data_IF_105417362789
#
_entry.id   IF_105417362789
#
_cell.length_a   1.000
_cell.length_b   1.000
_cell.length_c   1.000
_cell.angle_alpha   90.00
_cell.angle_beta   90.00
_cell.angle_gamma   90.00
#
_symmetry.space_group_name_H-M   'P 1'
#
loop_
_entity.id
_entity.type
_entity.pdbx_description
1 polymer ?
#
# COMPACT_ATOMS: atom_id res chain seq x y z
N UNK A 1 46.00 -15.45 9.06
CA UNK A 1 44.66 -16.27 9.71
C UNK A 1 43.50 -16.53 9.85
N UNK A 2 42.28 -16.04 8.68
CA UNK A 2 41.29 -16.30 8.96
C UNK A 2 40.32 -17.33 9.45
N UNK A 3 40.18 -18.29 10.26
CA UNK A 3 39.77 -19.40 10.88
C UNK A 3 38.03 -19.16 10.29
N UNK A 4 37.82 -20.27 9.41
CA UNK A 4 36.77 -20.51 8.97
C UNK A 4 35.38 -20.06 9.70
N UNK A 5 34.57 -18.73 9.55
CA UNK A 5 33.74 -18.36 10.79
C UNK A 5 32.84 -19.07 9.97
N UNK A 6 32.51 -20.44 11.14
CA UNK A 6 31.60 -21.50 11.40
C UNK A 6 30.85 -21.11 12.91
N UNK A 7 30.72 -20.05 12.79
CA UNK A 7 29.80 -19.49 13.62
C UNK A 7 28.08 -19.29 13.14
N UNK A 8 27.36 -19.94 12.70
CA UNK A 8 26.14 -19.63 12.48
C UNK A 8 25.30 -18.69 12.78
N UNK A 9 25.69 -17.16 12.03
CA UNK A 9 25.23 -16.25 13.00
C UNK A 9 23.78 -16.08 12.44
N UNK A 10 22.76 -15.68 13.44
CA UNK A 10 21.45 -14.83 13.49
C UNK A 10 21.45 -13.80 12.64
N UNK A 11 20.81 -13.43 11.14
CA UNK A 11 20.30 -12.08 10.73
C UNK A 11 19.59 -11.99 10.97
N UNK A 12 19.37 -10.42 11.23
CA UNK A 12 18.34 -9.54 11.80
C UNK A 12 17.91 -8.45 11.09
N UNK A 13 17.11 -8.14 10.48
CA UNK A 13 16.20 -6.89 9.93
C UNK A 13 15.04 -6.51 10.28
N UNK A 14 14.96 -4.72 10.26
CA UNK A 14 13.34 -4.21 10.90
C UNK A 14 13.20 -3.57 10.50
N UNK A 15 12.17 -2.81 9.57
CA UNK A 15 11.65 -1.64 9.38
C UNK A 15 10.17 -1.61 9.60
N UNK A 16 10.23 -0.22 9.54
CA UNK A 16 8.83 0.63 10.34
C UNK A 16 8.24 1.20 8.91
N UNK A 17 7.04 0.80 8.56
CA UNK A 17 6.21 1.25 7.25
C UNK A 17 4.72 1.72 7.60
N UNK A 18 4.51 2.78 6.88
CA UNK A 18 3.44 2.96 7.35
C UNK A 18 2.46 2.48 6.38
N UNK A 19 0.70 2.42 6.21
CA UNK A 19 -0.28 2.53 5.22
C UNK A 19 -0.09 3.14 4.32
N UNK A 20 -0.36 2.86 2.85
CA UNK A 20 -0.57 4.18 1.86
C UNK A 20 -2.02 4.02 1.70
N UNK A 21 -2.73 5.18 1.27
CA UNK A 21 -4.28 5.35 1.18
C UNK A 21 -4.40 5.77 -0.58
N UNK A 22 -5.32 4.60 -0.95
CA UNK A 22 -5.85 4.87 -2.65
C UNK A 22 -6.55 6.14 -2.25
N UNK A 23 -5.82 7.34 -3.65
CA UNK A 23 -6.48 8.44 -3.89
C UNK A 23 -6.93 8.63 -5.60
N UNK A 24 -5.92 7.59 -6.25
CA UNK A 24 -6.49 6.92 -7.53
C UNK A 24 -6.60 5.76 -7.72
N UNK A 25 -7.46 5.20 -7.66
CA UNK A 25 -7.77 3.54 -7.41
C UNK A 25 -7.08 2.48 -7.98
N UNK A 26 -6.60 1.37 -7.07
CA UNK A 26 -5.92 0.46 -7.77
C UNK A 26 -7.02 -0.53 -7.87
N UNK A 27 -8.09 -0.96 -8.76
CA UNK A 27 -8.63 -2.03 -8.98
C UNK A 27 -8.80 -2.38 -10.13
N UNK A 28 -8.12 -3.79 -9.96
CA UNK A 28 -8.48 -4.72 -10.95
C UNK A 28 -6.81 -4.89 -11.38
N UNK A 29 -6.28 -6.42 -11.58
CA UNK A 29 -5.10 -6.65 -12.28
C UNK A 29 -4.76 -7.05 -13.46
N UNK A 30 -4.26 -6.81 -14.54
CA UNK A 30 -3.53 -6.98 -15.77
C UNK A 30 -2.84 -8.71 -15.90
N UNK A 31 -1.79 -8.36 -14.96
CA UNK A 31 -1.30 -9.42 -14.80
C UNK A 31 -1.39 -10.39 -13.52
N UNK A 32 -2.15 -10.97 -13.26
CA UNK A 32 -2.42 -11.77 -11.59
C UNK A 32 -0.62 -12.01 -11.24
N UNK A 33 0.03 -12.60 -12.08
CA UNK A 33 1.00 -13.17 -11.48
C UNK A 33 2.27 -11.98 -11.13
N UNK A 34 2.42 -11.02 -12.20
CA UNK A 34 3.28 -10.40 -11.69
C UNK A 34 2.94 -9.00 -10.91
N UNK A 35 1.67 -9.09 -10.76
CA UNK A 35 0.62 -7.72 -9.76
C UNK A 35 1.05 -6.85 -10.18
N UNK A 36 0.58 -6.43 -11.39
CA UNK A 36 1.03 -5.18 -12.79
C UNK A 36 -0.88 -4.90 -12.68
N UNK A 37 -1.14 -3.73 -12.03
CA UNK A 37 -2.67 -3.51 -12.23
C UNK A 37 -2.79 -2.76 -13.66
N UNK A 38 -4.34 -2.69 -13.71
CA UNK A 38 -5.13 -2.19 -15.06
C UNK A 38 -4.30 -1.25 -15.26
N UNK A 39 -4.45 0.00 -14.40
CA UNK A 39 -4.50 1.36 -14.37
C UNK A 39 -3.37 2.17 -13.36
N UNK A 40 -2.68 3.15 -14.25
CA UNK A 40 -2.14 3.70 -13.28
C UNK A 40 -2.81 4.37 -12.03
N UNK A 41 -2.33 4.24 -10.86
CA UNK A 41 -3.13 4.90 -9.50
C UNK A 41 -2.28 5.34 -8.77
N UNK A 42 -2.90 6.57 -8.21
CA UNK A 42 -1.73 7.32 -6.64
C UNK A 42 -2.14 7.09 -5.50
N UNK A 43 -1.71 6.63 -4.69
CA UNK A 43 -2.05 6.81 -2.98
C UNK A 43 -1.02 7.75 -2.24
N UNK A 44 -1.45 7.96 -0.90
CA UNK A 44 -0.92 8.81 -0.04
C UNK A 44 -0.20 8.04 0.82
N UNK A 45 1.26 7.77 1.23
CA UNK A 45 1.54 7.62 2.07
C UNK A 45 0.87 7.99 3.78
N UNK A 46 0.98 7.31 4.63
CA UNK A 46 0.12 7.87 6.46
C UNK A 46 1.39 8.26 6.83
N UNK A 47 1.22 9.24 7.88
CA UNK A 47 2.68 9.29 8.44
C UNK A 47 3.43 8.01 9.75
N UNK A 48 4.66 7.59 9.52
CA UNK A 48 4.94 6.11 10.29
C UNK A 48 5.05 6.38 11.43
N UNK A 49 5.21 7.81 12.32
CA UNK A 49 5.14 8.47 13.62
C UNK A 49 3.88 8.06 14.34
N UNK A 50 2.72 8.28 13.15
CA UNK A 50 1.17 7.52 14.31
C UNK A 50 0.82 6.56 13.50
N UNK A 51 0.91 5.66 12.63
CA UNK A 51 0.28 5.01 11.64
C UNK A 51 1.18 3.84 11.21
N UNK A 52 1.92 2.79 11.54
CA UNK A 52 2.86 1.87 10.69
C UNK A 52 2.33 0.31 11.11
N UNK A 53 3.50 -0.29 10.83
CA UNK A 53 3.47 -1.84 10.83
C UNK A 53 4.79 -1.47 10.55
N UNK A 54 5.10 -2.65 11.66
CA UNK A 54 6.54 -2.72 12.06
C UNK A 54 6.79 -4.36 11.70
N UNK A 55 7.72 -4.49 11.18
CA UNK A 55 8.17 -5.60 10.76
C UNK A 55 9.35 -6.33 10.66
N UNK A 56 10.00 -7.32 11.67
CA UNK A 56 11.65 -7.78 11.68
C UNK A 56 11.56 -8.99 11.19
N UNK A 57 12.39 -9.65 9.97
CA UNK A 57 12.75 -10.34 9.45
C UNK A 57 14.18 -11.37 10.61
N UNK A 58 14.05 -12.18 10.71
CA UNK A 58 15.30 -13.16 11.53
C UNK A 58 15.57 -14.54 10.53
N UNK A 59 17.07 -14.68 10.07
CA UNK A 59 17.09 -15.83 9.49
C UNK A 59 17.70 -16.43 10.83
N UNK A 60 17.32 -17.57 11.01
CA UNK A 60 17.27 -18.48 11.58
C UNK A 60 18.18 -19.89 11.59
N UNK A 61 19.87 -20.33 11.39
CA UNK A 61 20.87 -21.20 11.22
C UNK A 61 20.81 -22.56 11.89
N UNK A 62 19.25 -22.59 13.53
CA UNK A 62 19.68 -23.54 13.35
C UNK A 62 18.10 -24.46 13.58
N UNK A 63 17.08 -23.24 12.59
CA UNK A 63 15.91 -23.60 12.47
C UNK A 63 15.64 -24.39 10.92
N UNK A 64 15.04 -24.96 9.91
CA UNK A 64 15.03 -24.82 8.21
C UNK A 64 13.23 -24.52 8.49
N UNK A 65 12.63 -24.30 9.44
CA UNK A 65 11.08 -24.08 9.46
C UNK A 65 10.90 -22.13 9.07
N UNK A 66 10.02 -21.80 8.60
CA UNK A 66 9.77 -20.35 7.67
C UNK A 66 8.74 -20.47 9.34
N UNK A 67 8.45 -18.89 10.03
CA UNK A 67 7.55 -18.89 11.05
C UNK A 67 6.87 -17.34 10.83
N UNK A 68 5.92 -16.93 10.91
CA UNK A 68 4.96 -15.93 10.97
C UNK A 68 4.11 -15.59 12.04
N UNK A 69 4.78 -14.58 12.91
CA UNK A 69 4.14 -14.07 13.96
C UNK A 69 3.41 -12.97 13.58
N UNK A 70 1.78 -12.01 14.03
CA UNK A 70 1.22 -11.28 13.39
C UNK A 70 0.32 -10.58 14.23
N UNK A 71 1.11 -9.60 15.50
CA UNK A 71 0.67 -9.15 16.75
C UNK A 71 0.70 -10.03 17.55
N UNK A 72 1.83 -10.91 17.60
CA UNK A 72 1.94 -12.04 19.22
C UNK A 72 1.68 -13.11 18.49
N UNK A 73 0.54 -13.84 17.69
CA UNK A 73 -0.04 -14.70 16.87
C UNK A 73 0.58 -15.55 16.26
N UNK A 74 0.69 -16.66 16.09
CA UNK A 74 1.19 -17.65 15.14
C UNK A 74 -0.01 -17.30 14.08
N UNK A 75 0.79 -17.42 12.68
CA UNK A 75 -0.04 -17.56 11.18
C UNK A 75 0.55 -19.08 10.22
N UNK A 76 -0.15 -18.91 9.58
CA UNK A 76 0.02 -19.96 8.24
C UNK A 76 0.94 -18.80 7.22
N UNK A 77 1.65 -19.38 6.60
CA UNK A 77 2.54 -18.62 5.50
C UNK A 77 1.70 -18.70 4.29
N UNK A 78 1.15 -17.37 3.90
CA UNK A 78 0.73 -17.62 2.32
C UNK A 78 1.62 -17.95 1.57
N UNK A 79 0.71 -18.19 0.17
CA UNK A 79 1.62 -18.34 -1.10
C UNK A 79 2.24 -17.21 -1.29
N UNK A 80 1.92 -15.79 -0.98
CA UNK A 80 2.29 -15.06 -1.50
C UNK A 80 3.87 -14.19 -1.20
N UNK A 81 3.52 -14.90 1.11
CA UNK A 81 5.17 -14.26 1.17
C UNK A 81 5.94 -15.55 0.89
N UNK A 82 5.37 -16.64 0.75
CA UNK A 82 6.16 -18.15 0.34
C UNK A 82 6.78 -18.17 -0.49
N UNK A 83 5.94 -17.37 -2.01
CA UNK A 83 7.04 -16.64 -3.34
C UNK A 83 7.91 -15.15 -2.70
N UNK A 84 7.79 -14.45 -1.72
CA UNK A 84 9.23 -13.69 -1.64
C UNK A 84 10.33 -14.58 -0.84
N UNK A 85 9.63 -15.33 0.02
CA UNK A 85 11.07 -16.31 0.43
C UNK A 85 12.03 -17.12 -0.85
N UNK A 86 11.03 -17.87 -1.69
CA UNK A 86 11.51 -18.56 -3.03
C UNK A 86 12.23 -17.21 -3.64
N UNK A 87 11.72 -16.09 -3.65
CA UNK A 87 13.06 -15.39 -4.71
C UNK A 87 13.81 -15.16 -3.61
N UNK A 88 14.01 -14.89 -2.45
CA UNK A 88 15.65 -14.60 -1.44
C UNK A 88 16.11 -15.70 -1.60
N UNK A 89 15.79 -16.98 -1.64
CA UNK A 89 16.19 -18.61 -1.72
C UNK A 89 17.44 -18.24 -3.04
N UNK A 90 16.45 -18.02 -4.07
CA UNK A 90 17.01 -17.87 -5.34
C UNK A 90 18.46 -17.27 -5.97
N UNK A 91 17.67 -15.74 -4.94
CA UNK A 91 18.74 -14.65 -5.19
C UNK A 91 20.64 -15.55 -4.34
N UNK A 92 20.05 -15.60 -3.18
CA UNK A 92 21.51 -16.49 -2.48
C UNK A 92 21.89 -17.49 -3.33
N UNK A 93 21.22 -18.21 -3.84
CA UNK A 93 21.51 -19.31 -4.94
C UNK A 93 22.24 -18.70 -5.89
N UNK A 94 21.54 -17.98 -6.84
CA UNK A 94 22.45 -17.44 -7.61
C UNK A 94 23.81 -16.49 -7.34
N UNK A 95 23.49 -15.95 -5.98
CA UNK A 95 25.25 -15.52 -5.69
C UNK A 95 26.45 -16.23 -5.35
N UNK A 96 25.39 -17.59 -4.65
CA UNK A 96 26.73 -18.52 -5.01
C UNK A 96 27.33 -19.08 -6.48
N UNK A 97 26.81 -18.73 -7.52
CA UNK A 97 27.23 -19.46 -8.55
C UNK A 97 27.98 -18.20 -9.30
N UNK A 98 28.13 -16.99 -8.84
CA UNK A 98 28.70 -15.79 -9.34
C UNK A 98 30.06 -16.07 -8.92
N UNK A 99 31.13 -16.50 -9.73
CA UNK A 99 32.47 -16.42 -9.81
C UNK A 99 33.25 -15.34 -9.97
N UNK A 100 33.79 -14.87 -8.83
CA UNK A 100 34.80 -13.71 -8.89
C UNK A 100 35.69 -12.99 -9.93
N UNK A 101 34.58 -12.99 -10.72
CA UNK A 101 34.88 -12.28 -12.01
C UNK A 101 36.10 -10.56 -11.24
N UNK A 102 37.34 -10.45 -10.98
CA UNK A 102 37.65 -9.21 -11.52
C UNK A 102 37.65 -8.03 -10.43
N UNK A 103 38.50 -7.67 -9.25
CA UNK A 103 38.91 -6.56 -8.73
C UNK A 103 37.41 -6.34 -7.82
N UNK A 104 36.92 -7.27 -7.05
CA UNK A 104 37.06 -6.71 -5.29
C UNK A 104 37.49 -7.72 -4.09
N UNK A 105 38.07 -7.39 -3.91
CA UNK A 105 39.33 -7.84 -2.31
C UNK A 105 38.84 -7.23 -1.46
N UNK A 106 37.37 -6.77 -1.04
CA UNK A 106 36.56 -6.31 0.40
C UNK A 106 35.82 -7.44 0.45
N UNK A 107 35.83 -8.02 2.21
CA UNK A 107 34.67 -8.84 2.63
C UNK A 107 33.25 -7.74 2.10
N UNK A 108 33.15 -6.77 2.46
CA UNK A 108 32.37 -6.03 1.65
C UNK A 108 31.69 -6.33 0.57
N UNK A 109 32.23 -6.60 -0.08
CA UNK A 109 31.84 -6.52 -1.52
C UNK A 109 31.34 -7.98 -2.22
N UNK A 110 31.52 -9.20 -0.82
CA UNK A 110 30.89 -10.35 -1.51
C UNK A 110 29.50 -10.42 -1.31
N UNK A 111 28.60 -11.32 -1.76
CA UNK A 111 27.36 -11.20 -1.72
C UNK A 111 27.23 -12.68 -0.55
N UNK A 112 26.41 -12.54 0.16
CA UNK A 112 25.82 -13.38 1.74
C UNK A 112 26.13 -14.53 1.19
N UNK A 113 25.52 -14.86 0.12
CA UNK A 113 25.46 -16.68 -0.28
C UNK A 113 26.95 -17.09 0.00
N UNK A 114 28.17 -16.23 -0.57
CA UNK A 114 29.53 -16.69 -1.06
C UNK A 114 29.77 -16.55 0.58
N UNK A 115 29.91 -15.60 1.76
CA UNK A 115 29.97 -15.26 2.60
C UNK A 115 29.45 -16.45 3.83
N UNK A 116 28.06 -16.65 3.53
CA UNK A 116 27.29 -17.93 4.65
C UNK A 116 26.90 -18.93 3.47
N UNK A 117 27.67 -20.15 3.49
CA UNK A 117 27.43 -21.09 2.66
C UNK A 117 25.87 -22.20 2.66
N UNK A 118 25.23 -21.79 3.80
CA UNK A 118 24.20 -22.45 4.05
C UNK A 118 22.91 -21.59 4.74
N UNK A 119 23.09 -20.29 3.86
CA UNK A 119 21.87 -19.65 4.50
C UNK A 119 20.85 -19.37 3.62
N UNK A 120 20.55 -20.04 2.68
CA UNK A 120 19.48 -20.99 1.75
C UNK A 120 19.08 -21.55 2.60
N UNK A 121 19.22 -22.50 3.46
CA UNK A 121 18.85 -23.10 4.16
C UNK A 121 17.99 -22.88 5.43
N UNK A 122 18.35 -21.48 6.40
CA UNK A 122 18.40 -20.90 7.15
C UNK A 122 16.68 -20.95 7.26
N UNK A 123 16.22 -21.07 8.47
CA UNK A 123 14.91 -21.15 8.84
C UNK A 123 14.25 -19.41 8.68
N UNK A 124 13.19 -18.96 8.22
CA UNK A 124 12.89 -17.26 8.09
C UNK A 124 11.86 -17.30 9.22
N UNK A 125 12.02 -16.32 10.24
CA UNK A 125 10.90 -15.95 10.97
C UNK A 125 10.55 -14.82 10.54
N UNK A 126 9.43 -14.55 10.31
CA UNK A 126 9.02 -13.07 10.30
C UNK A 126 7.57 -12.76 11.39
N UNK A 127 8.03 -11.30 12.30
CA UNK A 127 6.97 -10.85 13.17
C UNK A 127 7.16 -9.37 12.63
N UNK A 128 5.65 -9.29 12.57
CA UNK A 128 4.88 -8.01 12.06
C UNK A 128 3.73 -7.52 13.38
N UNK A 129 4.18 -6.30 13.69
CA UNK A 129 3.19 -5.96 14.75
C UNK A 129 2.91 -4.26 13.90
N UNK A 130 1.21 -4.28 14.32
CA UNK A 130 0.65 -2.87 14.27
C UNK A 130 0.68 -2.11 14.84
N UNK A 131 0.26 -0.65 15.04
CA UNK A 131 0.32 0.42 15.75
C UNK A 131 -1.09 0.53 15.67
N UNK A 132 -2.82 -0.43 15.27
CA UNK A 132 -3.69 0.03 15.37
C UNK A 132 -4.44 -1.44 14.89
N UNK A 133 -5.36 -1.64 15.43
CA UNK A 133 -6.11 -2.97 15.51
C UNK A 133 -5.92 -3.50 14.47
N UNK A 134 -5.97 -4.94 14.50
CA UNK A 134 -6.44 -5.63 13.76
C UNK A 134 -7.45 -5.97 12.59
N UNK A 135 -7.59 -5.59 11.72
CA UNK A 135 -9.47 -5.42 11.14
C UNK A 135 -9.85 -4.26 10.76
N UNK A 136 -9.05 -2.99 11.49
CA UNK A 136 -9.38 -1.82 10.64
C UNK A 136 -9.71 -1.15 9.98
N UNK A 137 -9.95 -1.86 8.63
CA UNK A 137 -9.85 -2.16 7.02
C UNK A 137 -7.92 -0.77 6.67
N UNK A 138 -7.47 -0.27 7.64
CA UNK A 138 -6.31 0.49 7.58
C UNK A 138 -5.82 -0.99 6.99
N UNK A 139 -4.87 -0.66 5.74
CA UNK A 139 -4.28 -1.69 4.82
C UNK A 139 -3.00 -2.50 5.71
N UNK A 140 -3.19 -3.34 6.69
CA UNK A 140 -2.10 -3.78 7.62
C UNK A 140 -1.20 -4.87 6.37
N UNK A 141 -1.91 -5.42 4.99
CA UNK A 141 -0.89 -6.24 4.49
C UNK A 141 -0.14 -5.43 3.44
N UNK A 142 -0.26 -4.25 3.18
CA UNK A 142 0.26 -3.69 2.62
C UNK A 142 1.97 -2.79 3.23
N UNK A 143 1.16 -2.47 4.47
CA UNK A 143 2.22 -1.79 5.09
C UNK A 143 3.53 -2.96 5.45
N UNK A 144 2.54 -3.99 6.17
CA UNK A 144 3.62 -5.48 6.92
C UNK A 144 4.36 -5.94 5.32
N UNK A 145 3.59 -6.05 4.23
CA UNK A 145 4.41 -6.65 3.09
C UNK A 145 5.46 -5.75 2.51
N UNK A 146 5.80 -4.25 2.39
CA UNK A 146 6.59 -3.40 2.68
C UNK A 146 8.09 -3.45 3.22
N UNK A 147 7.55 -3.82 3.93
CA UNK A 147 8.27 -3.88 5.46
C UNK A 147 9.20 -5.06 5.43
N UNK A 148 8.50 -6.22 5.35
CA UNK A 148 9.12 -7.63 4.68
C UNK A 148 10.18 -7.64 3.50
N UNK A 149 9.65 -6.79 2.78
CA UNK A 149 10.38 -6.33 1.47
C UNK A 149 12.09 -5.85 1.59
N UNK A 150 11.64 -4.57 2.12
CA UNK A 150 12.81 -3.56 2.79
C UNK A 150 13.37 -5.13 3.74
N UNK A 151 13.13 -5.79 4.44
CA UNK A 151 14.07 -6.64 5.81
C UNK A 151 14.76 -7.42 4.39
N UNK A 152 13.95 -8.09 3.58
CA UNK A 152 14.84 -9.00 2.29
C UNK A 152 15.83 -8.19 1.38
N UNK A 153 15.36 -6.97 1.03
CA UNK A 153 16.33 -6.39 0.62
C UNK A 153 17.80 -6.02 1.13
N UNK A 154 17.48 -5.67 3.03
CA UNK A 154 18.39 -4.66 3.44
C UNK A 154 19.20 -6.49 4.11
N UNK A 155 18.57 -7.12 4.14
CA UNK A 155 19.90 -8.64 5.06
C UNK A 155 20.62 -8.95 3.23
N UNK A 156 19.99 -9.67 2.18
CA UNK A 156 20.62 -9.99 1.04
C UNK A 156 21.35 -9.08 0.54
N UNK A 157 21.16 -7.85 0.14
CA UNK A 157 21.79 -6.86 -0.39
C UNK A 157 21.96 -7.31 -1.65
N UNK A 158 20.85 -7.91 -1.93
CA UNK A 158 20.72 -7.84 -3.97
C UNK A 158 20.80 -6.76 -4.76
N UNK A 159 20.64 -6.75 -6.12
CA UNK A 159 20.48 -6.11 -7.11
C UNK A 159 18.77 -6.22 -7.57
N UNK A 160 18.05 -7.18 -6.37
CA UNK A 160 16.68 -6.82 -7.18
C UNK A 160 15.98 -5.28 -6.70
N UNK A 161 14.94 -4.96 -7.64
CA UNK A 161 14.46 -4.09 -7.06
C UNK A 161 13.38 -3.89 -5.83
N UNK A 162 13.22 -3.54 -4.93
CA UNK A 162 12.29 -3.72 -3.70
C UNK A 162 11.40 -3.22 -3.79
N UNK A 163 10.85 -2.26 -4.95
CA UNK A 163 9.63 -1.90 -5.67
C UNK A 163 8.78 -3.10 -6.37
N UNK A 164 9.63 -4.15 -6.93
CA UNK A 164 9.01 -4.98 -7.82
C UNK A 164 8.84 -6.56 -6.56
N UNK A 165 9.55 -6.56 -5.64
CA UNK A 165 9.13 -7.49 -4.44
C UNK A 165 8.33 -6.49 -3.60
N UNK A 166 8.11 -5.79 -3.26
CA UNK A 166 7.19 -5.09 -2.48
C UNK A 166 5.54 -5.78 -3.22
N UNK A 167 5.55 -5.06 -4.63
CA UNK A 167 4.32 -5.14 -5.93
C UNK A 167 4.04 -7.01 -5.66
N UNK A 168 4.93 -7.76 -5.70
CA UNK A 168 4.69 -9.27 -5.58
C UNK A 168 3.98 -9.53 -4.14
N UNK A 169 4.31 -8.83 -3.22
CA UNK A 169 4.09 -9.39 -1.82
C UNK A 169 2.31 -8.88 -1.83
N UNK A 170 1.87 -7.32 -2.58
CA UNK A 170 0.80 -7.31 -2.24
C UNK A 170 1.01 -5.71 -3.36
N UNK A 171 0.32 -5.57 -4.69
CA UNK A 171 0.24 -4.63 -5.62
C UNK A 171 0.30 -2.81 -4.69
N UNK A 172 -0.42 -2.79 -3.63
CA UNK A 172 -0.44 -1.40 -3.29
C UNK A 172 0.72 -1.29 -2.26
N UNK A 173 1.67 -2.54 -1.72
CA UNK A 173 2.91 -2.36 -0.49
C UNK A 173 4.02 -1.51 -1.59
N UNK A 174 4.05 -1.45 -2.76
CA UNK A 174 5.15 -1.25 -3.31
C UNK A 174 5.08 0.54 -3.10
N UNK A 175 3.78 0.81 -2.81
CA UNK A 175 3.46 2.32 -3.28
C UNK A 175 4.22 3.22 -1.43
N UNK A 176 3.99 1.54 -0.28
CA UNK A 176 4.11 2.44 0.38
C UNK A 176 6.12 2.31 0.86
N UNK A 177 6.83 2.29 -0.18
CA UNK A 177 8.27 2.42 -0.09
C UNK A 177 9.04 4.10 -0.05
N UNK A 178 7.48 5.10 -0.27
CA UNK A 178 8.16 6.55 -0.44
C UNK A 178 6.70 7.12 0.40
N UNK A 179 7.44 8.37 0.76
CA UNK A 179 6.83 9.15 1.45
C UNK A 179 5.72 9.82 0.40
N UNK A 180 5.13 10.86 0.59
CA UNK A 180 4.12 11.99 0.01
C UNK A 180 3.14 11.18 -0.84
N UNK A 181 2.62 11.53 -2.06
CA UNK A 181 2.20 11.21 -3.34
C UNK A 181 2.55 10.08 -3.94
N UNK A 182 2.34 8.91 -3.98
CA UNK A 182 3.08 7.85 -4.52
C UNK A 182 1.93 7.35 -5.99
N UNK A 183 3.03 7.70 -7.09
CA UNK A 183 2.35 7.24 -8.35
C UNK A 183 2.73 5.00 -8.27
N UNK A 184 1.66 4.86 -8.77
CA UNK A 184 2.15 3.34 -9.54
C UNK A 184 1.68 3.07 -10.73
N UNK A 185 2.56 2.77 -11.73
CA UNK A 185 1.79 2.74 -13.15
C UNK A 185 1.27 1.50 -13.75
N UNK A 186 0.54 1.60 -13.79
CA UNK A 186 -0.79 0.44 -14.52
C UNK A 186 0.00 0.41 -15.85
N UNK A 187 -0.30 -0.88 -16.58
CA UNK A 187 -0.28 -1.49 -18.15
C UNK A 187 -0.96 -0.19 -19.04
N UNK A 188 0.11 -0.11 -19.89
CA UNK A 188 -0.39 0.93 -20.80
C UNK A 188 -1.38 0.41 -21.75
N UNK A 189 -1.81 1.41 -22.43
CA UNK A 189 -3.22 0.79 -22.75
C UNK A 189 -3.06 0.17 -24.18
N UNK A 190 -2.05 0.59 -24.75
CA UNK A 190 -1.66 0.39 -25.56
C UNK A 190 -1.48 -1.90 -26.35
N UNK A 191 -0.85 -1.69 -24.51
CA UNK A 191 -0.64 -3.25 -24.09
C UNK A 191 -2.12 -3.94 -23.39
N UNK A 192 -3.12 -3.37 -22.96
CA UNK A 192 -3.82 -4.00 -22.11
C UNK A 192 -4.46 -4.84 -22.90
N UNK A 193 -4.44 -5.06 -24.01
CA UNK A 193 -4.76 -6.66 -24.53
C UNK A 193 -3.93 -7.52 -24.78
N UNK A 194 -2.36 -7.34 -24.68
CA UNK A 194 -1.43 -7.99 -25.36
C UNK A 194 -0.76 -9.39 -24.19
N UNK A 195 -1.51 -10.31 -23.96
CA UNK A 195 -0.82 -11.01 -22.62
C UNK A 195 0.34 -11.99 -23.00
N UNK A 196 1.13 -11.96 -24.35
CA UNK A 196 2.25 -12.79 -24.27
C UNK A 196 3.47 -12.67 -23.53
N UNK A 197 4.23 -13.17 -23.24
CA UNK A 197 5.50 -13.01 -22.16
C UNK A 197 6.16 -11.84 -21.93
N UNK A 198 6.68 -11.29 -23.25
CA UNK A 198 7.67 -10.26 -23.86
C UNK A 198 7.14 -9.04 -22.97
N UNK A 199 4.91 -8.80 -23.59
CA UNK A 199 5.10 -7.70 -22.78
C UNK A 199 4.68 -7.87 -21.95
N UNK A 200 4.42 -8.68 -20.70
CA UNK A 200 4.51 -9.32 -19.29
C UNK A 200 5.59 -8.80 -19.02
N UNK A 201 7.42 -9.01 -19.36
CA UNK A 201 8.54 -8.69 -19.04
C UNK A 201 8.61 -6.96 -19.26
N UNK A 202 8.12 -6.52 -20.10
CA UNK A 202 8.27 -5.18 -20.06
C UNK A 202 7.46 -4.48 -19.08
N UNK A 203 6.45 -5.05 -19.27
CA UNK A 203 5.27 -3.99 -18.11
C UNK A 203 5.34 -4.15 -16.90
N UNK A 204 6.00 -5.53 -16.31
CA UNK A 204 6.69 -5.79 -15.36
C UNK A 204 7.91 -4.66 -14.69
N UNK A 205 8.81 -4.49 -15.78
CA UNK A 205 9.83 -3.49 -14.96
C UNK A 205 9.57 -1.98 -15.22
N UNK A 206 8.51 -1.61 -15.98
CA UNK A 206 7.90 -0.52 -16.36
C UNK A 206 6.86 0.06 -14.92
N UNK A 207 5.95 -0.96 -14.74
CA UNK A 207 4.73 -1.00 -13.46
C UNK A 207 5.75 -0.33 -12.38
N UNK A 208 6.54 -0.17 -11.96
CA UNK A 208 7.15 0.58 -10.72
C UNK A 208 6.86 1.53 -10.33
N UNK A 209 6.63 1.89 -8.35
CA UNK A 209 5.61 2.91 -8.16
C UNK A 209 7.35 4.39 -8.32
N UNK A 210 6.97 5.31 -8.17
CA UNK A 210 7.58 6.49 -7.65
C UNK A 210 7.08 7.68 -6.99
N UNK A 211 7.38 8.56 -6.21
CA UNK A 211 7.41 9.85 -5.54
C UNK A 211 7.13 10.78 -6.64
N UNK A 212 5.57 11.43 -6.57
CA UNK A 212 5.24 12.60 -7.19
C UNK A 212 5.83 13.85 -6.29
N UNK A 213 6.84 13.87 -6.82
CA UNK A 213 7.96 15.78 -6.32
C UNK A 213 7.21 16.75 -6.27
N UNK A 214 6.19 17.40 -6.78
CA UNK A 214 5.31 18.20 -6.69
C UNK A 214 4.25 17.68 -5.95
N UNK A 215 4.04 16.78 -5.02
CA UNK A 215 3.17 16.71 -3.50
C UNK A 215 3.12 17.35 -2.57
N UNK A 216 4.73 17.38 -2.51
CA UNK A 216 5.68 17.83 -0.87
C UNK A 216 5.16 19.30 -0.66
N UNK A 217 4.59 19.92 -1.29
CA UNK A 217 3.62 20.97 -0.78
C UNK A 217 2.40 20.83 0.21
N UNK A 218 1.72 19.39 -0.08
CA UNK A 218 1.27 18.87 0.57
C UNK A 218 1.17 18.94 2.74
N UNK A 219 2.47 18.75 2.56
CA UNK A 219 2.72 17.08 3.64
C UNK A 219 2.41 18.18 5.00
N UNK A 220 3.21 19.48 5.16
CA UNK A 220 3.10 20.56 6.17
C UNK A 220 1.86 21.03 6.33
N UNK A 221 0.87 21.01 5.22
CA UNK A 221 -1.10 21.51 5.04
C UNK A 221 -1.95 20.61 5.14
N UNK A 222 -1.47 18.75 5.39
CA UNK A 222 -2.59 18.09 5.43
C UNK A 222 -2.93 17.83 6.46
N UNK A 223 -3.75 17.90 7.13
CA UNK A 223 -4.05 16.99 8.34
C UNK A 223 -5.51 15.68 7.14
N UNK A 224 -4.33 14.53 8.32
CA UNK A 224 -5.52 13.24 7.76
C UNK A 224 -6.63 12.86 8.79
N UNK A 225 -7.53 12.46 8.94
CA UNK A 225 -8.03 11.41 9.60
C UNK A 225 -8.95 10.42 9.17
N UNK A 226 -8.77 9.23 9.78
CA UNK A 226 -9.39 8.30 9.06
C UNK A 226 -10.71 7.60 10.53
N UNK A 227 -12.24 7.59 10.07
CA UNK A 227 -13.62 7.74 10.55
C UNK A 227 -13.82 6.04 10.17
N UNK A 228 -13.51 5.35 11.68
CA UNK A 228 -13.96 3.91 11.39
C UNK A 228 -15.18 3.51 11.31
N UNK A 229 -15.66 2.39 10.97
CA UNK A 229 -16.83 1.85 11.67
C UNK A 229 -16.92 0.54 12.31
N UNK A 230 -16.56 0.22 13.52
CA UNK A 230 -16.67 -0.78 14.14
C UNK A 230 -17.78 -1.73 13.97
N UNK A 231 -19.03 -0.86 13.12
CA UNK A 231 -20.18 -2.48 13.03
C UNK A 231 -19.99 -3.13 12.19
N UNK A 232 -18.72 -2.32 11.11
CA UNK A 232 -18.50 -3.49 9.82
C UNK A 232 -17.94 -4.52 10.28
N UNK A 233 -18.65 -5.59 9.97
CA UNK A 233 -17.93 -7.02 10.20
C UNK A 233 -17.29 -7.45 8.96
N UNK A 234 -16.42 -8.50 8.93
CA UNK A 234 -15.48 -9.33 8.26
C UNK A 234 -16.05 -8.56 6.95
N UNK A 235 -15.04 -7.95 5.43
CA UNK A 235 -15.55 -7.68 4.11
C UNK A 235 -16.16 -9.30 4.05
N UNK A 236 -17.38 -8.80 3.24
CA UNK A 236 -18.14 -10.21 2.31
C UNK A 236 -17.04 -10.71 1.19
N UNK A 237 -16.59 -10.00 0.34
CA UNK A 237 -15.62 -10.31 -0.91
C UNK A 237 -14.08 -9.31 -0.77
N UNK A 238 -13.24 -9.67 -0.54
CA UNK A 238 -11.78 -9.49 -0.57
C UNK A 238 -11.49 -8.81 -1.50
N UNK A 239 -10.46 -7.61 -1.39
CA UNK A 239 -9.77 -6.85 -2.26
C UNK A 239 -9.20 -7.82 -3.78
N UNK A 240 -8.89 -8.66 -3.62
CA UNK A 240 -8.46 -9.49 -4.43
C UNK A 240 -9.05 -10.02 -5.57
N UNK A 241 -10.13 -10.84 -5.21
CA UNK A 241 -11.44 -11.07 -5.49
C UNK A 241 -12.35 -10.38 -6.24
N UNK A 242 -12.66 -9.51 -4.98
CA UNK A 242 -13.95 -8.35 -5.94
C UNK A 242 -13.57 -7.28 -6.47
N UNK A 243 -11.94 -7.41 -7.33
CA UNK A 243 -11.33 -6.69 -8.01
C UNK A 243 -11.68 -7.35 -9.69
N UNK A 244 -10.90 -8.88 -8.86
CA UNK A 244 -11.22 -9.79 -10.59
C UNK A 244 -12.70 -9.73 -10.85
N UNK A 245 -13.72 -9.81 -10.04
CA UNK A 245 -15.50 -9.71 -10.63
C UNK A 245 -15.27 -8.41 -11.20
N UNK A 246 -15.10 -7.88 -10.73
CA UNK A 246 -15.69 -6.36 -10.91
C UNK A 246 -14.72 -6.20 -12.99
N UNK A 247 -13.45 -6.78 -12.79
CA UNK A 247 -13.15 -6.58 -14.25
C UNK A 247 -13.94 -7.87 -15.35
N UNK A 248 -14.57 -8.50 -15.09
CA UNK A 248 -15.10 -9.76 -15.26
C UNK A 248 -16.06 -9.11 -16.11
N UNK A 249 -17.17 -8.76 -15.02
CA UNK A 249 -18.40 -8.59 -15.26
C UNK A 249 -19.24 -7.15 -15.37
N UNK A 250 -17.86 -5.75 -14.91
CA UNK A 250 -18.82 -4.90 -14.83
C UNK A 250 -18.26 -3.75 -16.36
N UNK A 251 -19.39 -3.60 -16.70
CA UNK A 251 -18.79 -2.39 -18.31
C UNK A 251 -18.47 -1.52 -17.66
N UNK A 252 -18.70 -0.48 -16.36
CA UNK A 252 -17.96 0.57 -16.00
C UNK A 252 -16.53 0.68 -16.08
N UNK A 253 -15.91 -0.47 -15.42
CA UNK A 253 -14.85 -0.82 -15.25
C UNK A 253 -13.44 -0.80 -16.56
N UNK A 254 -14.23 -0.61 -17.54
CA UNK A 254 -13.97 -1.12 -18.84
C UNK A 254 -13.91 0.60 -19.51
N UNK A 255 -14.81 1.22 -19.11
CA UNK A 255 -14.63 3.20 -19.62
C UNK A 255 -13.75 3.67 -18.44
N UNK A 256 -13.65 3.20 -16.96
CA UNK A 256 -12.89 3.78 -15.97
C UNK A 256 -11.35 3.70 -16.65
N UNK A 257 -11.11 2.27 -16.97
CA UNK A 257 -9.60 2.01 -16.87
C UNK A 257 -9.07 2.67 -18.55
N UNK A 258 -9.74 2.95 -19.58
CA UNK A 258 -9.67 3.08 -20.88
C UNK A 258 -9.22 4.54 -21.23
N UNK A 259 -10.44 4.99 -20.26
CA UNK A 259 -10.50 7.13 -20.35
C UNK A 259 -9.96 7.44 -19.39
N UNK A 260 -10.95 7.33 -18.30
CA UNK A 260 -11.50 8.46 -16.99
C UNK A 260 -9.76 8.31 -16.17
N UNK A 261 -9.20 7.22 -15.99
CA UNK A 261 -8.28 7.06 -15.06
C UNK A 261 -7.08 7.99 -16.06
N UNK A 262 -6.60 7.79 -16.88
CA UNK A 262 -5.78 8.65 -17.79
C UNK A 262 -5.90 10.17 -17.32
N UNK A 263 -7.30 10.64 -17.69
CA UNK A 263 -7.83 11.74 -17.28
C UNK A 263 -7.44 12.45 -15.74
N UNK A 264 -8.02 11.32 -15.42
CA UNK A 264 -7.91 11.99 -13.42
C UNK A 264 -6.63 12.26 -12.87
N UNK A 265 -5.51 11.41 -13.65
CA UNK A 265 -4.15 11.55 -13.54
C UNK A 265 -3.29 12.38 -14.01
N UNK A 266 -3.62 12.80 -15.07
CA UNK A 266 -3.14 14.37 -15.90
C UNK A 266 -3.87 15.66 -15.23
N UNK A 267 -5.25 15.64 -14.90
CA UNK A 267 -5.87 16.40 -13.65
C UNK A 267 -5.40 16.54 -12.75
N UNK A 268 -4.77 15.69 -12.08
CA UNK A 268 -4.34 15.54 -10.41
C UNK A 268 -2.81 16.56 -10.55
N UNK A 269 -1.91 15.72 -11.71
CA UNK A 269 -0.58 16.33 -11.71
C UNK A 269 -0.65 17.64 -12.04
N UNK A 270 -1.17 18.10 -12.42
CA UNK A 270 -1.75 19.53 -13.44
C UNK A 270 -2.15 20.55 -11.71
N UNK A 271 -2.84 20.02 -11.36
CA UNK A 271 -3.21 20.40 -10.18
C UNK A 271 -2.26 20.60 -8.89
N UNK A 272 -1.19 19.44 -8.73
CA UNK A 272 -0.69 19.23 -7.76
C UNK A 272 0.95 20.27 -8.75
N UNK A 273 0.84 20.81 -9.48
CA UNK A 273 2.16 21.58 -9.76
C UNK A 273 1.78 23.09 -9.89
N UNK A 274 0.45 23.03 -10.06
CA UNK A 274 0.01 25.00 -9.80
C UNK A 274 -0.54 24.84 -8.74
N UNK A 275 -0.21 24.05 -7.45
CA UNK A 275 -0.60 23.95 -6.06
C UNK A 275 -2.04 23.86 -5.85
N UNK A 276 -2.79 23.99 -6.54
CA UNK A 276 -4.41 24.06 -6.30
C UNK A 276 -5.23 23.08 -5.51
N UNK A 277 -5.02 23.39 -4.26
CA UNK A 277 -5.93 22.29 -3.19
C UNK A 277 -7.36 21.98 -3.46
N UNK A 278 -7.78 23.09 -3.71
CA UNK A 278 -9.55 22.33 -4.03
C UNK A 278 -9.92 21.26 -4.86
N UNK A 279 -8.57 21.34 -6.38
CA UNK A 279 -8.77 20.54 -7.59
C UNK A 279 -8.34 19.48 -7.03
N UNK A 280 -7.11 19.30 -6.06
CA UNK A 280 -6.32 18.16 -5.83
C UNK A 280 -7.50 17.13 -5.22
N UNK A 281 -8.49 17.83 -4.14
CA UNK A 281 -9.56 17.42 -3.12
C UNK A 281 -10.88 16.72 -4.07
N UNK A 282 -10.85 17.60 -5.21
CA UNK A 282 -12.09 17.56 -6.29
C UNK A 282 -11.86 15.85 -6.89
N UNK A 283 -10.44 15.99 -7.55
CA UNK A 283 -10.33 14.63 -8.43
C UNK A 283 -10.23 13.37 -7.11
N UNK A 284 -9.48 13.61 -5.68
CA UNK A 284 -9.65 12.67 -5.08
C UNK A 284 -11.36 11.82 -4.70
N UNK A 285 -12.07 12.66 -4.34
CA UNK A 285 -13.30 12.53 -3.98
C UNK A 285 -14.60 12.14 -5.18
N UNK A 286 -14.06 12.50 -6.67
CA UNK A 286 -15.05 12.05 -8.15
C UNK A 286 -13.91 10.42 -8.41
N UNK A 287 -12.75 10.29 -7.85
CA UNK A 287 -12.35 8.68 -8.25
C UNK A 287 -12.54 7.55 -7.32
N UNK A 288 -12.56 8.20 -6.30
CA UNK A 288 -13.81 7.42 -5.14
C UNK A 288 -14.75 6.90 -5.39
N UNK A 289 -15.67 7.73 -5.30
CA UNK A 289 -17.04 7.66 -6.33
C UNK A 289 -17.23 7.08 -7.39
N UNK A 290 -16.46 7.09 -8.21
CA UNK A 290 -16.09 6.42 -9.46
C UNK A 290 -15.85 5.01 -9.11
N UNK A 291 -15.05 4.47 -8.56
CA UNK A 291 -14.56 3.34 -7.74
C UNK A 291 -15.38 2.30 -7.20
N UNK A 292 -16.34 3.40 -6.39
CA UNK A 292 -17.29 2.33 -5.96
C UNK A 292 -18.53 2.20 -6.93
N UNK A 293 -18.58 3.10 -8.03
CA UNK A 293 -19.64 2.97 -9.14
C UNK A 293 -19.10 1.49 -9.87
N UNK A 294 -17.75 1.47 -10.02
CA UNK A 294 -17.89 0.40 -10.48
C UNK A 294 -17.83 -1.11 -9.96
N UNK A 295 -18.06 -1.08 -8.43
CA UNK A 295 -18.07 -2.19 -7.32
C UNK A 295 -19.58 -2.80 -7.53
N UNK A 296 -20.48 -1.42 -7.72
CA UNK A 296 -22.02 -1.48 -7.43
C UNK A 296 -22.42 -2.13 -8.83
N UNK A 297 -21.51 -2.20 -10.27
CA UNK A 297 -21.72 -2.46 -11.67
C UNK A 297 -20.91 -3.89 -11.86
N UNK A 298 -20.55 -3.90 -11.16
CA UNK A 298 -19.81 -5.56 -10.56
C UNK A 298 -21.20 -6.84 -10.34
N UNK A 299 -21.52 -7.56 -11.30
CA UNK A 299 -22.88 -9.11 -11.01
C UNK A 299 -21.72 -10.36 -9.94
N UNK A 300 -22.09 -10.59 -8.78
CA UNK A 300 -23.06 -10.04 -8.17
C UNK A 300 -22.25 -8.50 -7.50
N UNK A 301 -23.02 -7.94 -7.88
CA UNK A 301 -22.49 -6.48 -6.87
C UNK A 301 -22.03 -6.00 -5.62
N UNK A 302 -21.17 -5.97 -5.44
CA UNK A 302 -19.93 -5.14 -4.40
C UNK A 302 -20.29 -4.18 -3.72
N UNK A 303 -21.09 -3.91 -2.60
CA UNK A 303 -21.58 -2.54 -1.54
C UNK A 303 -20.32 -2.64 -0.40
N UNK A 304 -19.03 -1.96 -0.85
CA UNK A 304 -18.38 -1.90 0.41
C UNK A 304 -18.78 -0.49 1.20
N UNK A 305 -19.59 0.31 0.54
CA UNK A 305 -20.13 1.67 1.43
C UNK A 305 -21.15 1.35 2.04
N UNK A 306 -21.58 1.37 3.39
CA UNK A 306 -22.63 1.72 4.15
C UNK A 306 -23.19 2.87 4.20
N UNK A 307 -24.24 2.66 5.14
CA UNK A 307 -25.11 3.88 6.02
C UNK A 307 -24.14 5.14 6.29
N UNK A 308 -22.50 4.23 6.87
CA UNK A 308 -21.76 5.35 7.64
C UNK A 308 -21.30 5.72 7.11
N UNK A 309 -20.71 5.35 5.89
CA UNK A 309 -19.69 6.06 4.82
C UNK A 309 -20.69 6.91 4.21
N UNK A 310 -21.85 6.86 3.58
CA UNK A 310 -23.05 7.48 3.00
C UNK A 310 -23.00 9.08 3.70
N UNK A 311 -22.80 8.50 4.58
CA UNK A 311 -23.50 10.00 6.14
C UNK A 311 -22.04 10.88 6.18
N UNK A 312 -20.90 10.36 6.16
CA UNK A 312 -19.76 10.81 6.11
C UNK A 312 -19.51 11.75 4.71
N UNK A 313 -19.84 11.33 3.35
CA UNK A 313 -19.84 11.76 2.13
C UNK A 313 -20.94 13.00 2.21
N UNK A 314 -21.91 13.13 3.02
CA UNK A 314 -23.37 14.01 3.00
C UNK A 314 -22.72 15.15 4.13
N UNK A 315 -22.06 14.54 5.19
CA UNK A 315 -21.60 15.23 6.07
C UNK A 315 -20.44 16.29 5.94
N UNK A 316 -19.19 16.09 4.71
CA UNK A 316 -18.51 16.44 4.44
C UNK A 316 -18.72 17.67 3.34
N UNK A 317 -19.76 17.30 2.09
CA UNK A 317 -20.46 18.38 1.41
C UNK A 317 -21.53 19.24 1.97
N UNK A 318 -21.94 19.28 3.21
CA UNK A 318 -22.66 20.55 3.80
C UNK A 318 -21.76 20.96 4.57
N UNK A 319 -20.33 20.58 5.33
CA UNK A 319 -19.46 21.32 5.59
C UNK A 319 -18.66 22.12 4.44
N UNK A 320 -18.41 21.24 3.05
CA UNK A 320 -17.74 22.34 1.95
C UNK A 320 -18.31 23.11 1.51
N UNK A 321 -19.80 23.41 1.71
CA UNK A 321 -20.52 24.45 0.94
C UNK A 321 -20.13 25.53 1.67
N UNK A 322 -19.42 25.94 2.44
CA UNK A 322 -18.66 27.24 3.06
C UNK A 322 -17.24 27.24 3.41
N UNK A 323 -16.33 26.67 3.28
CA UNK A 323 -15.45 25.91 3.46
C UNK A 323 -14.56 27.01 2.49
N UNK A 324 -13.30 27.33 2.86
CA UNK A 324 -12.29 28.11 1.84
C UNK A 324 -11.19 27.04 1.11
N UNK A 325 -11.46 25.88 2.11
CA UNK A 325 -10.53 24.94 1.68
C UNK A 325 -11.47 23.18 1.49
N UNK A 326 -11.50 22.69 0.31
CA UNK A 326 -12.24 21.20 0.04
C UNK A 326 -11.65 20.14 0.97
N UNK A 327 -12.50 20.10 1.67
CA UNK A 327 -12.57 18.87 2.58
C UNK A 327 -12.54 17.18 1.79
N UNK A 328 -11.32 16.77 1.46
CA UNK A 328 -11.39 15.42 0.51
C UNK A 328 -11.81 14.38 1.08
N UNK A 329 -12.38 13.49 0.60
CA UNK A 329 -12.87 12.19 1.38
C UNK A 329 -12.37 10.98 0.17
N UNK A 330 -11.64 9.74 0.45
CA UNK A 330 -11.19 8.73 0.13
C UNK A 330 -11.86 7.64 0.59
N UNK A 331 -12.33 6.57 -0.01
CA UNK A 331 -12.86 5.22 0.74
C UNK A 331 -12.39 4.18 -0.27
N UNK A 332 -11.42 2.76 0.72
CA UNK A 332 -11.17 1.90 -0.07
C UNK A 332 -12.13 0.79 -0.19
N UNK A 333 -11.58 -0.43 -0.22
CA UNK A 333 -12.06 -1.51 -0.23
C UNK A 333 -13.50 -2.08 0.94
N UNK A 334 -13.66 -0.98 1.61
CA UNK A 334 -14.33 -0.90 2.53
C UNK A 334 -15.46 0.04 3.18
N UNK A 335 -15.89 0.03 4.36
CA UNK A 335 -16.94 1.37 4.72
C UNK A 335 -16.33 2.81 5.50
N UNK A 336 -14.49 2.42 5.97
CA UNK A 336 -14.13 3.49 6.59
C UNK A 336 -13.63 4.99 5.72
N UNK A 337 -13.77 6.05 6.03
CA UNK A 337 -13.98 6.69 5.65
C UNK A 337 -11.96 7.68 5.79
N UNK A 338 -11.46 8.39 4.95
CA UNK A 338 -10.34 8.53 4.89
C UNK A 338 -10.39 10.29 4.39
N UNK A 339 -10.27 11.14 5.23
CA UNK A 339 -10.44 12.65 5.09
C UNK A 339 -9.03 13.20 5.54
N UNK A 340 -8.94 14.01 3.71
CA UNK A 340 -7.24 14.84 3.75
C UNK A 340 -8.32 16.37 3.95
N UNK A 341 -7.48 17.14 4.68
CA UNK A 341 -8.38 18.57 5.33
C UNK A 341 -6.91 19.15 5.37
N UNK A 342 -7.50 20.75 4.69
CA UNK A 342 -6.44 21.49 4.95
C UNK A 342 -6.07 22.24 6.41
N UNK A 343 -4.84 22.03 6.73
CA UNK A 343 -4.92 22.58 8.37
C UNK A 343 -5.45 23.51 8.50
N UNK A 344 -5.93 24.93 8.13
CA UNK A 344 -6.72 26.02 8.29
C UNK A 344 -8.24 25.99 8.37
N UNK A 345 -8.27 24.61 7.85
CA UNK A 345 -10.01 23.85 7.86
C UNK A 345 -10.25 22.99 9.20
N UNK A 346 -8.77 22.80 9.68
CA UNK A 346 -8.87 21.76 10.81
C UNK A 346 -9.63 22.12 12.13
N UNK A 347 -9.61 22.98 12.89
CA UNK A 347 -10.34 23.61 14.07
C UNK A 347 -11.71 23.16 14.23
N UNK A 348 -12.02 24.59 12.27
CA UNK A 348 -13.86 24.47 12.05
C UNK A 348 -14.21 23.15 11.45
N UNK A 349 -13.51 21.91 11.63
CA UNK A 349 -13.99 20.72 10.52
C UNK A 349 -13.85 20.16 12.03
N UNK A 350 -13.09 19.68 12.91
CA UNK A 350 -13.64 19.59 14.18
C UNK A 350 -13.94 19.41 15.02
N UNK A 351 -14.41 20.79 15.01
CA UNK A 351 -15.60 21.37 15.76
C UNK A 351 -16.77 20.93 14.86
N UNK A 352 -17.00 21.22 13.92
CA UNK A 352 -18.73 20.40 13.34
C UNK A 352 -18.88 19.31 12.93
N UNK A 353 -17.65 18.20 12.81
CA UNK A 353 -17.49 16.51 13.78
C UNK A 353 -17.97 16.63 14.67
N UNK A 354 -17.40 17.56 16.07
CA UNK A 354 -18.01 17.33 17.47
C UNK A 354 -19.44 17.76 17.39
N UNK A 355 -20.04 18.57 16.91
CA UNK A 355 -21.57 18.92 16.23
C UNK A 355 -22.08 18.21 16.13
N UNK A 356 -21.47 17.35 14.49
CA UNK A 356 -22.44 16.50 13.56
C UNK A 356 -23.43 15.63 14.74
N UNK A 357 -22.42 15.23 15.89
CA UNK A 357 -22.55 14.37 17.15
C UNK A 357 -24.09 14.74 17.14
N UNK A 358 -24.57 16.13 17.50
CA UNK A 358 -25.99 15.99 17.86
C UNK A 358 -26.75 16.58 17.08
N UNK A 359 -26.22 16.60 15.28
CA UNK A 359 -26.89 17.05 14.25
C UNK A 359 -27.99 15.48 13.56
N UNK A 360 -27.01 14.20 13.98
CA UNK A 360 -27.63 13.00 13.43
C UNK A 360 -28.34 12.54 13.97
N UNK A 361 -28.42 12.89 15.88
CA UNK A 361 -28.87 11.65 16.82
C UNK A 361 -30.69 11.45 16.73
N UNK A 362 -31.15 12.11 15.55
CA UNK A 362 -32.78 11.65 15.50
C UNK A 362 -33.01 9.88 14.94
N UNK A 363 -32.39 9.23 14.43
CA UNK A 363 -32.61 7.67 14.11
C UNK A 363 -31.69 7.13 13.76
N UNK A 364 -30.47 6.04 14.78
CA UNK A 364 -30.19 5.24 14.51
C UNK A 364 -28.66 5.46 13.49
N UNK A 365 -27.62 5.87 13.92
CA UNK A 365 -26.74 6.51 12.76
C UNK A 365 -25.31 6.23 13.47
N UNK A 366 -24.00 5.74 12.83
CA UNK A 366 -23.11 5.21 14.11
C UNK A 366 -22.41 7.36 13.67
N UNK A 367 -22.19 7.26 15.29
CA UNK A 367 -20.68 7.88 15.25
C UNK A 367 -19.51 7.17 15.26
N UNK A 368 -18.71 7.63 14.32
CA UNK A 368 -17.03 6.87 14.23
C UNK A 368 -16.74 6.16 15.71
N UNK A 369 -16.69 4.96 16.03
CA UNK A 369 -16.48 4.49 17.10
C UNK A 369 -14.69 4.88 17.26
N UNK A 370 -14.23 5.31 16.36
CA UNK A 370 -12.64 5.67 16.25
C UNK A 370 -12.37 6.29 15.56
N UNK A 371 -11.15 7.28 15.85
CA UNK A 371 -10.70 8.35 14.82
C UNK A 371 -9.47 8.32 14.86
N UNK A 372 -8.89 8.05 13.53
CA UNK A 372 -6.92 8.17 13.87
C UNK A 372 -6.63 9.40 13.14
N UNK A 373 -6.16 10.26 13.65
CA UNK A 373 -5.52 11.15 13.42
C UNK A 373 -3.73 11.03 12.76
N UNK A 374 -3.61 11.47 11.78
CA UNK A 374 -2.53 11.39 11.05
C UNK A 374 -1.41 12.51 10.16
N UNK A 375 -0.85 12.53 9.71
CA UNK A 375 -0.84 13.48 8.75
C UNK A 375 -0.39 12.52 7.59
N UNK A 376 0.51 13.63 6.13
CA UNK A 376 1.29 12.95 5.11
C UNK A 376 2.82 12.57 5.64
N UNK A 377 3.58 11.22 5.66
CA UNK A 377 4.59 10.42 5.96
C UNK A 377 5.73 10.60 4.93
N UNK A 378 6.61 10.63 5.19
CA UNK A 378 7.96 10.39 4.44
C UNK A 378 8.27 8.74 4.10
N UNK A 379 7.82 8.46 4.12
CA UNK A 379 8.31 6.71 3.85
C UNK A 379 8.59 5.73 5.03
N UNK A 380 9.32 4.97 4.67
CA UNK A 380 10.01 3.53 5.69
C UNK A 380 11.30 4.13 6.64
N UNK A 381 11.08 4.16 7.71
CA UNK A 381 12.12 3.95 8.65
C UNK A 381 13.12 2.63 9.20
N UNK A 382 14.13 2.76 8.71
CA UNK A 382 14.42 1.76 9.18
C UNK A 382 14.36 1.58 10.93
N UNK A 383 15.03 0.18 11.06
CA UNK A 383 15.31 0.30 12.95
C UNK A 383 16.07 -0.64 13.25
N UNK A 384 17.15 -0.79 12.17
CA UNK A 384 18.52 -1.60 12.67
C UNK A 384 19.43 -0.60 13.29
#
# INVERSE_FOLDING_TARGET
MFTQLNKKLTLTSSFKTAPNIGLIKYWGKWNEKEIIPLNTNIGVTLNPKDIFTTTTLTLNPESHKNELLINGKDFAISNRIERLFNIFREQIQQSKQLTCNRYKNSPSDKLLGQLIPDIDKYGIRVESNNSFPTGSGLASSSSGLSALALCLQDILKTNIDVRYLSRIGSGSACRCLYGNFVLFPGVQLNNLDKCDQETINLESKRCLPYEIQNSRWLKDKVSIVILTDTHQGQKDVLSKDGMKMTWETSKLIQGRVRQFVEQHIQELQTALENQDFNKVMEIIIKDSNQFHATCMDTYPPLLYLNDFSRQIIQMVHIYNRNAKNIVGYTFDAGAHAVLLIHNDELLSFKNFLANAQNLFTKSKYIIPSQQFWTSIGDGPINQN
#
